data_IF_818481821267
#
_entry.id   IF_818481821267
#
_cell.length_a   1.000
_cell.length_b   1.000
_cell.length_c   1.000
_cell.angle_alpha   90.00
_cell.angle_beta   90.00
_cell.angle_gamma   90.00
#
_symmetry.space_group_name_H-M   'P 1'
#
loop_
_entity.id
_entity.type
_entity.pdbx_description
1 polymer ?
#
# COMPACT_ATOMS: atom_id res chain seq x y z
N UNK A 1 -9.82 -2.07 -1.77
CA UNK A 1 -10.03 -2.45 -0.28
C UNK A 1 -11.05 -3.97 -0.91
N UNK A 2 -11.53 -4.00 -2.09
CA UNK A 2 -11.99 -5.19 -2.58
C UNK A 2 -11.16 -6.25 -2.67
N UNK A 3 -9.59 -5.81 -3.05
CA UNK A 3 -8.87 -7.17 -3.03
C UNK A 3 -8.64 -7.46 -0.98
N UNK A 4 -8.13 -6.86 -0.64
CA UNK A 4 -7.94 -6.95 0.91
C UNK A 4 -9.39 -8.24 1.86
N UNK A 5 -10.61 -7.56 1.31
CA UNK A 5 -11.99 -8.57 1.35
C UNK A 5 -11.40 -10.08 0.59
N UNK A 6 -11.19 -9.88 -0.53
CA UNK A 6 -11.09 -11.23 -1.07
C UNK A 6 -9.84 -12.29 -0.59
N UNK A 7 -8.75 -11.62 0.13
CA UNK A 7 -7.83 -12.23 0.56
C UNK A 7 -8.13 -12.53 1.94
N UNK A 8 -8.86 -11.99 2.71
CA UNK A 8 -8.88 -11.99 4.19
C UNK A 8 -10.51 -12.74 4.54
N UNK A 9 -11.16 -13.15 3.36
CA UNK A 9 -12.35 -13.84 3.40
C UNK A 9 -12.88 -15.11 4.43
N UNK A 10 -11.29 -16.03 5.05
CA UNK A 10 -11.47 -16.66 5.83
C UNK A 10 -10.47 -16.69 6.48
N UNK A 11 -10.23 -15.38 7.57
CA UNK A 11 -9.96 -15.20 8.60
C UNK A 11 -11.03 -14.60 9.34
N UNK A 12 -10.52 -14.65 10.78
CA UNK A 12 -11.54 -13.73 11.84
C UNK A 12 -12.25 -12.72 11.90
N UNK A 13 -11.15 -11.63 10.82
CA UNK A 13 -11.70 -10.63 10.42
C UNK A 13 -11.33 -10.62 9.18
N UNK A 14 -12.39 -10.23 7.88
CA UNK A 14 -12.75 -10.43 6.97
C UNK A 14 -12.28 -9.24 6.01
N UNK A 15 -12.05 -7.87 6.61
CA UNK A 15 -11.85 -6.85 5.77
C UNK A 15 -13.28 -6.44 5.18
N UNK A 16 -14.10 -6.73 5.61
CA UNK A 16 -15.67 -6.44 5.03
C UNK A 16 -16.08 -4.95 6.08
N UNK A 17 -16.57 -3.98 5.49
CA UNK A 17 -17.15 -2.99 5.98
C UNK A 17 -16.42 -1.76 6.49
N UNK A 18 -15.03 -2.18 6.04
CA UNK A 18 -13.94 -0.98 6.40
C UNK A 18 -13.98 0.34 6.05
N UNK A 19 -14.58 0.86 4.91
CA UNK A 19 -15.18 1.98 4.00
C UNK A 19 -13.69 2.48 3.88
N UNK A 20 -14.01 3.80 3.42
CA UNK A 20 -12.15 4.46 2.69
C UNK A 20 -11.41 5.42 3.87
N UNK A 21 -10.62 5.14 3.79
CA UNK A 21 -9.23 5.97 4.98
C UNK A 21 -10.08 7.17 5.15
N UNK A 22 -10.17 8.01 4.24
CA UNK A 22 -10.97 9.16 4.12
C UNK A 22 -12.12 9.77 5.18
N UNK A 23 -13.09 8.46 5.22
CA UNK A 23 -14.03 8.41 5.94
C UNK A 23 -13.91 8.18 7.38
N UNK A 24 -12.50 8.00 7.83
CA UNK A 24 -12.58 7.95 9.12
C UNK A 24 -13.01 6.79 10.23
N UNK A 25 -12.96 5.40 9.13
CA UNK A 25 -13.65 4.10 10.12
C UNK A 25 -13.28 4.15 11.24
N UNK A 26 -14.00 3.82 12.42
CA UNK A 26 -14.21 3.79 13.80
C UNK A 26 -12.62 2.36 13.78
N UNK A 27 -12.75 1.65 13.07
CA UNK A 27 -11.06 0.82 13.68
C UNK A 27 -9.89 1.59 13.23
N UNK A 28 -10.10 2.59 13.08
CA UNK A 28 -8.81 3.42 12.76
C UNK A 28 -8.70 4.40 13.62
N UNK A 29 -9.44 4.52 14.92
CA UNK A 29 -9.35 5.15 16.07
C UNK A 29 -8.03 4.26 17.39
N UNK A 30 -8.00 3.05 16.65
CA UNK A 30 -7.72 1.96 17.68
C UNK A 30 -6.19 1.44 16.86
N UNK A 31 -5.20 1.01 17.65
CA UNK A 31 -4.30 0.55 16.78
C UNK A 31 -4.29 -0.91 16.84
N UNK A 32 -4.97 -1.71 16.19
CA UNK A 32 -4.85 -2.55 15.94
C UNK A 32 -4.04 -3.23 14.73
N UNK A 33 -3.96 -4.93 14.62
CA UNK A 33 -3.14 -5.61 13.60
C UNK A 33 -4.06 -5.05 12.42
N UNK A 34 -5.43 -4.98 12.36
CA UNK A 34 -6.16 -4.72 11.35
C UNK A 34 -5.91 -3.58 10.82
N UNK A 35 -6.13 -2.38 11.63
CA UNK A 35 -5.95 -0.82 11.32
C UNK A 35 -4.59 -0.95 10.42
N UNK A 36 -3.50 -1.22 11.00
CA UNK A 36 -2.10 -1.68 10.36
C UNK A 36 -2.28 -1.91 9.22
N UNK A 37 -2.95 -2.96 8.46
CA UNK A 37 -3.29 -3.27 7.31
C UNK A 37 -3.93 -2.23 6.42
N UNK A 38 -4.94 -1.68 7.12
CA UNK A 38 -5.60 -1.19 6.19
C UNK A 38 -4.90 0.53 5.81
N UNK A 39 -4.32 0.99 7.09
CA UNK A 39 -3.18 1.97 6.28
C UNK A 39 -2.56 2.01 5.47
N UNK A 40 -1.79 0.76 5.52
CA UNK A 40 -0.95 -0.43 4.79
C UNK A 40 -1.34 0.04 2.92
N UNK A 41 -2.42 -0.88 3.04
CA UNK A 41 -3.28 -0.83 1.83
C UNK A 41 -3.82 0.21 0.82
N UNK A 42 -4.26 1.47 2.13
CA UNK A 42 -4.65 2.61 1.71
C UNK A 42 -3.35 3.40 1.57
N UNK A 43 -2.27 3.79 1.72
CA UNK A 43 -1.13 4.34 1.61
C UNK A 43 -0.45 3.57 -0.12
N UNK A 44 -0.13 2.53 0.01
CA UNK A 44 -0.26 1.59 -1.32
C UNK A 44 -1.33 1.96 -2.22
N UNK A 45 -2.24 2.05 -2.15
CA UNK A 45 -3.62 1.67 -3.08
C UNK A 45 -3.92 3.20 -4.08
N UNK A 46 -3.17 4.28 -2.45
CA UNK A 46 -3.13 5.95 -3.38
C UNK A 46 -2.13 6.12 -4.22
N UNK A 47 -0.74 5.26 -3.97
CA UNK A 47 0.25 5.55 -4.83
C UNK A 47 0.38 4.80 -6.17
N UNK A 48 0.32 3.69 -5.90
CA UNK A 48 -0.46 2.61 -7.06
C UNK A 48 -1.22 3.57 -7.96
N UNK A 49 -2.35 3.71 -7.48
CA UNK A 49 -3.42 4.41 -9.11
C UNK A 49 -2.49 6.01 -9.12
N UNK A 50 -2.00 7.12 -8.18
CA UNK A 50 -1.42 7.85 -9.10
C UNK A 50 -0.18 7.47 -10.11
N UNK A 51 0.46 6.55 -9.63
CA UNK A 51 1.40 5.87 -10.07
C UNK A 51 1.25 5.29 -11.69
N UNK A 52 0.06 4.82 -12.21
CA UNK A 52 -0.05 4.14 -12.87
C UNK A 52 -1.19 5.44 -14.17
N UNK A 53 -1.93 6.44 -13.31
CA UNK A 53 -2.00 7.39 -13.88
C UNK A 53 -1.22 8.21 -14.74
N UNK A 54 -0.51 8.27 -13.77
CA UNK A 54 1.05 9.55 -14.80
C UNK A 54 1.42 8.17 -15.71
N UNK A 55 1.84 6.96 -15.63
CA UNK A 55 2.17 5.51 -16.59
C UNK A 55 1.17 5.80 -17.64
N UNK A 56 -0.17 6.42 -18.19
CA UNK A 56 -0.86 6.30 -18.78
C UNK A 56 -1.19 7.87 -19.42
N UNK A 57 -0.29 8.53 -19.07
CA UNK A 57 -0.49 9.41 -19.27
C UNK A 57 -1.84 10.76 -19.39
N UNK A 58 -2.93 10.22 -18.40
CA UNK A 58 -3.89 11.17 -17.44
C UNK A 58 -3.43 12.36 -16.63
N UNK A 59 -2.44 12.17 -16.39
CA UNK A 59 -1.67 13.20 -15.18
C UNK A 59 -0.27 14.01 -15.86
N UNK A 60 -0.43 15.34 -16.48
CA UNK A 60 0.52 16.01 -17.54
C UNK A 60 2.14 15.99 -16.43
N UNK A 61 1.46 16.55 -15.80
CA UNK A 61 2.52 17.05 -14.34
C UNK A 61 3.69 15.97 -14.09
N UNK A 62 2.98 14.68 -14.46
CA UNK A 62 4.02 13.61 -14.46
C UNK A 62 4.14 12.18 -15.44
N UNK A 63 3.49 12.59 -16.33
CA UNK A 63 2.99 11.85 -17.96
C UNK A 63 4.55 11.65 -18.29
N UNK A 64 4.31 10.36 -18.43
CA UNK A 64 5.99 9.54 -19.34
C UNK A 64 6.14 10.38 -20.37
N UNK A 65 7.20 10.56 -21.02
CA UNK A 65 7.58 10.77 -22.34
C UNK A 65 8.18 9.43 -22.62
N UNK A 66 7.14 8.65 -23.94
CA UNK A 66 7.76 7.48 -24.47
C UNK A 66 9.00 7.64 -25.33
N UNK A 67 9.60 8.90 -25.59
CA UNK A 67 10.67 9.14 -26.53
C UNK A 67 12.11 8.66 -25.76
N UNK A 68 12.31 7.79 -26.40
CA UNK A 68 13.63 7.33 -26.16
C UNK A 68 14.84 8.33 -26.57
N UNK A 69 15.31 9.03 -25.12
CA UNK A 69 16.72 9.69 -25.67
C UNK A 69 17.52 8.54 -25.85
N UNK A 70 18.81 8.90 -26.66
CA UNK A 70 20.14 7.95 -26.68
C UNK A 70 20.36 8.48 -24.98
N UNK A 71 21.28 7.47 -24.12
CA UNK A 71 21.83 7.99 -23.19
C UNK A 71 21.35 7.21 -21.88
N UNK A 72 19.96 6.86 -21.84
CA UNK A 72 19.65 6.21 -20.89
C UNK A 72 19.08 4.80 -20.97
N UNK A 73 20.32 3.40 -20.64
CA UNK A 73 19.47 2.47 -20.36
C UNK A 73 18.61 2.01 -19.91
N UNK A 74 17.52 2.78 -19.04
CA UNK A 74 16.34 2.91 -18.15
C UNK A 74 15.24 3.20 -19.00
N UNK A 75 14.94 3.08 -20.49
CA UNK A 75 14.10 3.92 -21.46
C UNK A 75 12.19 3.56 -20.53
N UNK A 76 11.98 4.21 -20.25
CA UNK A 76 10.26 4.26 -19.69
C UNK A 76 9.94 4.93 -18.32
N UNK A 77 8.63 4.90 -18.00
CA UNK A 77 7.75 5.65 -16.97
C UNK A 77 8.02 5.10 -15.61
N UNK A 78 9.93 4.99 -14.94
CA UNK A 78 9.95 4.96 -14.08
C UNK A 78 9.83 5.92 -12.85
N UNK A 79 9.76 7.21 -13.15
CA UNK A 79 9.50 8.33 -12.58
C UNK A 79 8.23 8.72 -11.97
N UNK A 80 6.92 7.53 -12.71
CA UNK A 80 5.53 7.73 -12.09
C UNK A 80 5.60 7.04 -11.12
N UNK A 81 6.53 5.75 -10.68
CA UNK A 81 5.96 5.20 -9.27
C UNK A 81 6.71 6.37 -8.16
N UNK A 82 7.68 7.07 -8.44
CA UNK A 82 8.35 8.06 -6.84
C UNK A 82 6.87 9.14 -7.30
N UNK A 83 6.39 9.45 -8.23
CA UNK A 83 5.45 10.56 -7.98
C UNK A 83 3.93 10.24 -7.40
N UNK A 84 4.09 8.96 -7.44
CA UNK A 84 2.68 8.46 -6.94
C UNK A 84 3.26 7.88 -5.71
N UNK A 85 4.00 7.50 -5.39
CA UNK A 85 4.38 7.62 -3.26
C UNK A 85 4.80 8.89 -2.81
N UNK A 86 4.92 10.16 -3.34
CA UNK A 86 5.17 11.33 -3.19
C UNK A 86 3.67 11.87 -2.63
N UNK A 87 2.66 11.57 -4.19
CA UNK A 87 1.80 12.19 -3.89
C UNK A 87 0.58 11.33 -2.64
N UNK A 88 0.73 9.96 -2.63
CA UNK A 88 -0.15 9.14 -1.45
C UNK A 88 0.49 9.73 -0.12
N UNK A 89 1.91 10.10 0.63
CA UNK A 89 2.52 11.11 1.37
C UNK A 89 1.84 12.05 1.74
N UNK A 90 1.40 12.85 0.63
CA UNK A 90 1.05 14.32 1.02
C UNK A 90 -0.37 14.35 1.06
N UNK A 91 -1.53 13.21 0.88
CA UNK A 91 -2.80 13.12 0.71
C UNK A 91 -2.99 12.27 2.46
N UNK A 92 -2.45 11.31 2.61
CA UNK A 92 -2.74 10.49 3.79
C UNK A 92 -2.01 10.82 4.96
N UNK A 93 -0.06 11.11 4.69
CA UNK A 93 0.33 12.20 6.20
C UNK A 93 0.12 13.54 7.00
N UNK A 94 -0.03 14.06 6.23
CA UNK A 94 -0.68 15.11 6.44
C UNK A 94 -2.28 15.81 7.09
N UNK A 95 -1.76 15.73 8.47
CA UNK A 95 -2.81 15.87 10.00
C UNK A 95 -1.74 17.05 10.71
N UNK A 96 -2.53 17.56 11.44
CA UNK A 96 -1.72 18.92 12.49
C UNK A 96 -1.40 17.65 13.17
N UNK A 97 0.03 18.67 14.07
CA UNK A 97 1.24 18.11 15.00
C UNK A 97 0.84 17.46 16.17
N UNK A 98 -0.55 16.65 16.69
CA UNK A 98 -0.77 15.98 17.68
C UNK A 98 0.32 14.79 17.44
N UNK A 99 1.29 14.66 18.52
CA UNK A 99 1.64 13.72 18.75
C UNK A 99 1.10 12.54 19.73
N UNK A 100 0.53 11.60 19.15
CA UNK A 100 -0.05 10.47 19.83
C UNK A 100 0.73 9.57 19.26
N UNK A 101 0.78 8.05 20.43
CA UNK A 101 1.54 7.02 19.57
C UNK A 101 0.64 6.37 18.66
N UNK A 102 -0.49 5.97 18.60
CA UNK A 102 -1.68 6.18 17.51
C UNK A 102 -1.18 6.34 16.31
N UNK A 103 -0.58 7.70 16.25
CA UNK A 103 -0.65 8.45 15.12
C UNK A 103 1.56 7.91 14.65
N UNK A 104 1.67 7.75 15.61
CA UNK A 104 3.10 7.20 15.69
C UNK A 104 3.20 5.41 14.51
N UNK A 105 2.14 5.27 15.01
CA UNK A 105 1.80 3.47 14.51
C UNK A 105 1.23 4.28 12.98
N UNK A 106 -0.18 4.89 12.91
CA UNK A 106 -0.47 5.00 11.85
C UNK A 106 0.86 5.72 10.53
N UNK A 107 1.32 6.41 11.25
CA UNK A 107 2.47 7.11 9.88
C UNK A 107 3.59 6.12 9.45
N UNK A 108 4.01 5.14 10.37
CA UNK A 108 4.70 3.60 10.17
C UNK A 108 4.34 2.50 9.34
N UNK A 109 2.83 2.83 9.16
CA UNK A 109 2.21 1.76 8.41
C UNK A 109 1.31 2.49 7.10
N UNK A 110 1.62 3.45 7.29
CA UNK A 110 1.36 4.51 5.79
C UNK A 110 2.58 4.39 5.40
N UNK A 111 3.62 4.36 5.58
CA UNK A 111 5.29 4.55 4.90
C UNK A 111 5.39 3.10 4.82
N UNK A 112 5.26 1.83 5.57
CA UNK A 112 5.10 0.89 5.21
C UNK A 112 4.03 0.57 3.69
N UNK A 113 3.14 1.07 4.11
CA UNK A 113 2.33 0.49 2.48
C UNK A 113 3.31 1.59 1.31
N UNK A 114 3.91 2.48 1.39
CA UNK A 114 4.52 2.85 0.04
C UNK A 114 5.83 2.41 -0.54
N UNK A 115 6.34 1.77 0.71
CA UNK A 115 7.27 0.89 0.32
C UNK A 115 7.31 -0.48 0.04
N UNK A 116 6.32 -1.10 0.17
CA UNK A 116 5.40 -1.86 -0.52
C UNK A 116 5.36 -1.87 -2.04
N UNK A 117 4.86 -0.73 -2.59
CA UNK A 117 4.86 -0.52 -3.81
C UNK A 117 5.98 -0.35 -4.33
N UNK A 118 6.93 0.03 -3.59
CA UNK A 118 8.54 0.24 -4.42
C UNK A 118 9.26 -1.36 -4.47
N UNK A 119 8.69 -2.14 -2.98
CA UNK A 119 9.61 -3.48 -3.01
C UNK A 119 8.99 -4.37 -3.88
N UNK A 120 7.73 -4.31 -4.34
CA UNK A 120 6.83 -5.03 -5.72
C UNK A 120 6.82 -4.90 -7.00
N UNK A 121 7.92 -3.48 -7.32
CA UNK A 121 7.95 -3.41 -8.51
C UNK A 121 8.10 -4.70 -9.92
N UNK A 122 7.91 -4.64 -11.12
CA UNK A 122 8.01 -5.47 -11.86
C UNK A 122 8.93 -4.94 -13.23
N UNK A 123 9.64 -5.55 -13.65
CA UNK A 123 10.08 -5.15 -14.98
C UNK A 123 9.00 -4.94 -16.55
N UNK A 124 8.87 -4.10 -17.01
CA UNK A 124 7.87 -4.40 -17.96
C UNK A 124 9.13 -4.22 -19.39
N UNK A 125 9.18 -4.68 -20.30
CA UNK A 125 9.95 -5.09 -21.43
C UNK A 125 9.20 -4.81 -22.98
N UNK A 126 9.80 -3.77 -23.78
CA UNK A 126 9.58 -3.99 -25.38
C UNK A 126 10.64 -4.71 -26.02
N UNK A 127 10.35 -5.69 -26.90
CA UNK A 127 11.28 -6.20 -27.66
C UNK A 127 11.53 -4.95 -29.18
N UNK A 128 12.45 -5.29 -30.07
CA UNK A 128 12.96 -4.80 -30.70
C UNK A 128 13.88 -5.86 -32.19
N UNK A 129 13.64 -6.89 -31.91
CA UNK A 129 14.62 -7.18 -32.86
C UNK A 129 14.06 -7.82 -34.06
N UNK A 130 14.72 -8.12 -35.63
CA UNK A 130 13.79 -8.95 -36.54
C UNK A 130 12.75 -9.44 -36.45
N UNK A 131 11.64 -9.21 -37.02
CA UNK A 131 10.61 -10.15 -37.16
C UNK A 131 9.61 -10.53 -35.60
N UNK A 132 9.75 -9.36 -34.81
CA UNK A 132 9.45 -9.39 -33.12
C UNK A 132 10.33 -10.60 -32.55
N UNK A 133 11.71 -10.50 -32.94
CA UNK A 133 12.65 -11.40 -31.94
C UNK A 133 12.90 -10.32 -30.69
N UNK A 134 13.32 -10.88 -29.44
CA UNK A 134 13.52 -10.48 -28.23
C UNK A 134 15.00 -10.25 -27.95
N UNK A 135 15.96 -10.46 -28.85
CA UNK A 135 17.13 -10.45 -28.98
C UNK A 135 17.91 -9.24 -28.39
N UNK A 136 16.79 -7.94 -29.09
CA UNK A 136 16.84 -6.22 -28.06
C UNK A 136 16.33 -6.22 -27.72
N UNK A 137 16.02 -5.35 -26.52
CA UNK A 137 14.93 -5.40 -25.61
C UNK A 137 15.39 -3.85 -24.59
N UNK A 138 14.42 -3.40 -24.59
CA UNK A 138 14.42 -2.25 -23.60
C UNK A 138 13.59 -2.23 -23.00
N UNK A 139 14.11 -2.10 -21.06
CA UNK A 139 13.24 -2.53 -19.89
C UNK A 139 13.15 -1.58 -19.09
N UNK A 140 11.70 -1.07 -18.16
CA UNK A 140 11.38 -0.43 -17.46
C UNK A 140 11.17 -0.82 -15.84
N UNK A 141 11.01 -0.13 -15.11
CA UNK A 141 10.65 -0.80 -13.79
C UNK A 141 8.65 -0.23 -13.91
N UNK A 142 7.93 -1.17 -13.52
CA UNK A 142 6.49 -0.54 -13.55
C UNK A 142 5.73 -0.90 -11.87
N UNK A 143 4.85 -0.20 -11.59
CA UNK A 143 3.77 -1.18 -10.57
C UNK A 143 4.00 -2.47 -10.68
N UNK A 144 3.90 -3.11 -9.80
CA UNK A 144 2.61 -4.65 -9.93
C UNK A 144 1.34 -4.42 -9.85
N UNK A 145 0.90 -5.85 -10.08
CA UNK A 145 -0.82 -5.19 -9.99
C UNK A 145 -1.34 -4.99 -8.28
N UNK A 146 -2.09 -4.88 -8.02
CA UNK A 146 -2.87 -4.27 -7.00
C UNK A 146 -2.88 -5.62 -5.88
N UNK A 147 -3.77 -6.63 -6.74
CA UNK A 147 -3.39 -8.07 -6.52
C UNK A 147 -2.06 -8.23 -5.59
N UNK A 148 -0.61 -8.08 -6.65
CA UNK A 148 0.43 -8.55 -6.08
C UNK A 148 0.85 -7.37 -4.92
N UNK A 149 0.43 -6.41 -4.98
CA UNK A 149 0.71 -5.52 -3.37
C UNK A 149 0.03 -5.52 -2.09
N UNK A 150 -1.18 -5.87 -2.43
CA UNK A 150 -2.04 -6.58 -1.56
C UNK A 150 -1.70 -7.90 -0.67
N UNK A 151 -1.14 -8.91 -1.71
CA UNK A 151 -0.54 -10.46 -1.36
C UNK A 151 0.38 -9.93 -0.34
N UNK A 152 1.63 -9.25 -0.73
CA UNK A 152 2.94 -8.68 0.12
C UNK A 152 2.18 -8.06 1.18
N UNK A 153 1.20 -7.41 1.17
CA UNK A 153 0.52 -6.70 2.71
C UNK A 153 -0.02 -7.48 3.40
N UNK A 154 -0.48 -8.27 3.14
CA UNK A 154 -1.33 -9.55 4.13
C UNK A 154 -0.15 -10.51 4.79
N UNK A 155 0.87 -10.63 4.26
CA UNK A 155 2.11 -11.57 4.33
C UNK A 155 2.54 -11.00 5.24
N UNK A 156 2.50 -9.61 5.48
CA UNK A 156 3.25 -8.61 6.22
C UNK A 156 2.06 -7.99 7.51
N UNK A 157 0.75 -8.57 7.31
CA UNK A 157 -0.20 -8.40 8.47
C UNK A 157 -0.24 -9.76 9.63
N UNK A 158 0.52 -10.77 9.00
CA UNK A 158 0.44 -12.27 9.47
C UNK A 158 1.63 -12.41 10.25
N UNK A 159 2.77 -11.09 9.97
CA UNK A 159 3.73 -11.03 11.08
C UNK A 159 3.93 -10.06 11.41
N UNK A 160 2.94 -9.05 11.54
CA UNK A 160 2.75 -7.60 12.29
C UNK A 160 3.33 -7.87 13.87
N UNK A 161 4.17 -6.85 14.49
CA UNK A 161 4.45 -6.88 15.29
C UNK A 161 3.57 -5.85 16.10
N UNK A 162 3.81 -6.58 17.81
CA UNK A 162 3.19 -5.39 18.61
C UNK A 162 4.70 -4.25 19.20
N UNK A 163 4.34 -3.13 18.87
CA UNK A 163 5.05 -2.20 19.61
C UNK A 163 4.31 -1.85 20.77
N UNK A 164 5.54 -1.77 22.42
CA UNK A 164 5.73 -1.41 23.62
C UNK A 164 7.00 -0.48 23.39
N UNK A 165 6.46 0.74 23.79
CA UNK A 165 7.51 1.67 24.39
C UNK A 165 8.27 2.32 22.43
N UNK A 166 9.51 2.12 22.94
CA UNK A 166 10.67 2.92 21.86
C UNK A 166 11.20 1.45 20.90
N UNK A 167 10.37 0.34 20.75
CA UNK A 167 10.82 -1.23 20.06
C UNK A 167 11.16 -0.33 18.34
N UNK A 168 12.26 -0.56 17.81
CA UNK A 168 12.42 -0.44 16.29
C UNK A 168 12.24 -1.26 15.77
N UNK A 169 10.90 -1.03 15.03
CA UNK A 169 10.35 -1.73 13.82
C UNK A 169 11.15 -1.45 12.00
N UNK A 170 11.52 -2.82 11.80
CA UNK A 170 11.79 -1.96 10.15
C UNK A 170 10.85 -1.26 9.86
N UNK A 171 10.74 -0.40 8.63
CA UNK A 171 10.45 0.36 7.88
C UNK A 171 9.02 -0.49 7.06
N UNK A 172 9.29 -1.22 6.49
CA UNK A 172 8.28 -2.02 5.90
C UNK A 172 7.66 -3.33 6.26
N UNK A 173 7.90 -3.36 7.65
CA UNK A 173 7.11 -4.41 8.85
C UNK A 173 6.09 -3.34 9.21
N UNK A 174 4.63 -4.23 9.35
CA UNK A 174 3.62 -3.65 9.74
C UNK A 174 3.65 -4.08 11.57
N UNK A 175 3.16 -2.63 12.34
CA UNK A 175 3.06 -2.79 13.72
C UNK A 175 1.90 -2.05 14.31
N UNK A 176 1.67 -2.88 15.19
CA UNK A 176 -0.03 -2.53 15.78
C UNK A 176 0.28 -2.37 17.30
N UNK A 177 -0.64 -1.77 18.20
CA UNK A 177 -0.01 -1.16 19.21
C UNK A 177 -1.01 -1.31 20.66
N UNK A 178 -1.94 -2.21 20.20
CA UNK A 178 -3.16 -2.73 20.84
C UNK A 178 -3.43 -4.18 20.59
N UNK A 179 -3.92 -5.68 20.74
CA UNK A 179 -4.60 -6.95 20.66
C UNK A 179 -6.18 -6.55 20.03
N UNK A 180 -6.35 -7.01 18.76
CA UNK A 180 -7.59 -6.40 18.68
C UNK A 180 -8.58 -7.69 19.24
N UNK A 181 -9.80 -6.55 19.46
CA UNK A 181 -10.76 -7.42 20.43
C UNK A 181 -11.00 -9.10 19.84
N UNK A 182 -11.09 -10.01 20.49
CA UNK A 182 -12.15 -11.28 20.76
C UNK A 182 -13.49 -11.14 19.76
N UNK A 183 -13.23 -12.05 18.83
CA UNK A 183 -14.59 -11.92 17.76
C UNK A 183 -16.15 -12.40 18.69
N UNK A 184 -15.40 -13.50 18.93
CA UNK A 184 -16.23 -14.29 19.55
C UNK A 184 -16.83 -13.70 21.14
N UNK A 185 -16.09 -12.79 21.47
CA UNK A 185 -17.09 -12.70 22.69
C UNK A 185 -17.72 -11.18 22.37
N UNK A 186 -17.10 -10.47 21.36
CA UNK A 186 -18.18 -9.47 21.21
C UNK A 186 -19.60 -9.72 20.58
N UNK A 187 -19.52 -10.42 20.09
CA UNK A 187 -20.94 -11.53 19.29
C UNK A 187 -21.50 -11.72 20.87
N UNK A 188 -21.44 -12.31 22.01
CA UNK A 188 -22.06 -12.07 23.16
C UNK A 188 -22.37 -11.18 23.86
N UNK A 189 -21.95 -10.16 23.83
CA UNK A 189 -22.23 -8.58 24.13
C UNK A 189 -23.81 -7.99 23.41
N UNK A 190 -23.50 -8.07 22.11
CA UNK A 190 -24.62 -8.06 21.13
C UNK A 190 -25.85 -8.82 21.19
N UNK A 191 -25.22 -9.79 21.82
CA UNK A 191 -26.88 -10.82 21.55
C UNK A 191 -27.45 -10.98 22.88
N UNK A 192 -26.74 -10.51 23.88
CA UNK A 192 -27.34 -10.20 25.39
C UNK A 192 -27.94 -8.82 25.63
N UNK A 193 -28.05 -7.96 24.95
CA UNK A 193 -29.35 -6.74 24.81
C UNK A 193 -29.82 -6.59 24.03
N UNK A 194 -30.49 -8.02 23.95
CA UNK A 194 -32.15 -8.09 22.94
C UNK A 194 -32.45 -8.81 23.76
#
# INVERSE_FOLDING_TARGET
>A
MGQCADRMRFQQWDCSNVGHIMHDPPILKYGYRESALIWALSSAGAAWGVATACAQGWIDDCSCAHDGQPGWEYGGCSFSVQHGITASRKLLTKTPVIRTPLRSVEKHNLKAGRLAVKKTLIASCKCHGVSGSCQQKTCWKKTATLDHITDYLVEKYARAKLITGDQKAKNADLVYMEPSPDPCQQQVRNSSVA
#
